data_IF_997156536205
#
_entry.id   IF_997156536205
#
_cell.length_a   1.000
_cell.length_b   1.000
_cell.length_c   1.000
_cell.angle_alpha   90.00
_cell.angle_beta   90.00
_cell.angle_gamma   90.00
#
_symmetry.space_group_name_H-M   'P 1'
#
loop_
_entity.id
_entity.type
_entity.pdbx_description
1 polymer ?
#
# COMPACT_ATOMS: atom_id res chain seq x y z
N UNK A 1 0.62 -21.51 -42.58
CA UNK A 1 1.51 -20.55 -41.36
C UNK A 1 0.59 -19.59 -40.60
N UNK A 2 0.02 -20.28 -39.59
CA UNK A 2 -0.27 -19.88 -38.59
C UNK A 2 0.77 -20.14 -37.29
N UNK A 3 1.36 -18.81 -36.97
CA UNK A 3 2.12 -18.82 -36.01
C UNK A 3 1.33 -18.08 -34.84
N UNK A 4 0.80 -19.26 -33.92
CA UNK A 4 0.47 -18.94 -32.54
C UNK A 4 1.49 -17.97 -30.93
N UNK A 5 1.53 -17.38 -30.93
CA UNK A 5 2.04 -15.84 -30.38
C UNK A 5 1.95 -16.67 -28.74
N UNK A 6 2.96 -16.91 -28.47
CA UNK A 6 3.44 -18.31 -26.96
C UNK A 6 3.11 -17.28 -26.09
N UNK A 7 2.56 -17.45 -25.07
CA UNK A 7 2.24 -16.28 -23.98
C UNK A 7 3.96 -15.46 -23.20
N UNK A 8 3.87 -14.43 -23.78
CA UNK A 8 4.99 -13.92 -22.69
C UNK A 8 4.67 -13.77 -21.27
N UNK A 9 6.09 -14.62 -20.31
CA UNK A 9 5.51 -14.80 -19.14
C UNK A 9 5.78 -13.20 -18.60
N UNK A 10 4.99 -12.99 -17.82
CA UNK A 10 4.89 -11.44 -17.01
C UNK A 10 6.39 -11.54 -16.34
N UNK A 11 7.24 -10.51 -17.16
CA UNK A 11 8.17 -9.63 -16.69
C UNK A 11 7.97 -9.20 -15.07
N UNK A 12 8.13 -9.55 -13.96
CA UNK A 12 8.07 -9.07 -12.82
C UNK A 12 9.33 -7.69 -12.50
N UNK A 13 9.09 -7.07 -13.47
CA UNK A 13 10.12 -6.40 -13.28
C UNK A 13 9.03 -4.97 -11.95
N UNK A 14 10.15 -4.44 -10.92
CA UNK A 14 9.97 -3.37 -10.06
C UNK A 14 8.83 -2.43 -10.08
N UNK A 15 7.89 -2.10 -9.98
CA UNK A 15 7.39 -1.03 -9.82
C UNK A 15 7.10 0.29 -9.12
N UNK A 16 7.50 1.29 -9.84
CA UNK A 16 7.72 2.25 -9.12
C UNK A 16 6.26 2.79 -9.11
N UNK A 17 6.16 3.23 -7.69
CA UNK A 17 4.83 3.76 -7.70
C UNK A 17 4.61 5.03 -6.58
N UNK A 18 3.96 6.20 -7.27
CA UNK A 18 3.94 7.54 -7.17
C UNK A 18 2.88 7.23 -6.00
N UNK A 19 2.78 8.52 -5.23
CA UNK A 19 1.97 9.08 -4.44
C UNK A 19 0.51 9.22 -5.36
N UNK A 20 0.35 9.44 -6.16
CA UNK A 20 -0.89 9.52 -7.10
C UNK A 20 -1.50 8.33 -7.75
N UNK A 21 -0.30 7.44 -7.85
CA UNK A 21 -0.76 6.31 -8.39
C UNK A 21 -1.20 5.37 -7.17
N UNK A 22 -1.01 5.40 -6.50
CA UNK A 22 -1.26 4.38 -4.87
C UNK A 22 -2.60 5.44 -4.02
N UNK A 23 -3.08 6.61 -4.25
CA UNK A 23 -4.21 7.45 -3.98
C UNK A 23 -5.31 6.61 -5.24
N UNK A 24 -5.25 6.85 -6.59
CA UNK A 24 -6.07 6.25 -7.28
C UNK A 24 -6.36 4.97 -7.10
N UNK A 25 -5.38 3.73 -6.94
CA UNK A 25 -5.60 2.55 -6.60
C UNK A 25 -6.44 2.65 -5.10
N UNK A 26 -5.84 3.51 -4.26
CA UNK A 26 -7.07 3.65 -3.28
C UNK A 26 -8.71 3.72 -3.29
N UNK A 27 -8.54 4.57 -3.65
CA UNK A 27 -9.66 5.48 -3.91
C UNK A 27 -11.01 4.64 -5.09
N UNK A 28 -10.49 3.49 -5.89
CA UNK A 28 -10.67 2.59 -6.90
C UNK A 28 -11.36 1.40 -6.38
N UNK A 29 -10.59 0.88 -5.11
CA UNK A 29 -10.79 0.00 -4.14
C UNK A 29 -11.97 0.63 -2.91
N UNK A 30 -12.06 1.40 -2.46
CA UNK A 30 -12.77 2.34 -1.39
C UNK A 30 -14.10 2.09 -2.34
N UNK A 31 -13.98 2.69 -3.23
CA UNK A 31 -15.76 2.60 -4.14
C UNK A 31 -16.57 1.40 -4.53
N UNK A 32 -15.14 0.39 -4.32
CA UNK A 32 -15.93 -1.06 -4.65
C UNK A 32 -16.50 -1.64 -3.60
N UNK A 33 -16.06 -0.98 -2.26
CA UNK A 33 -16.34 -1.62 -1.07
C UNK A 33 -17.82 -0.80 -0.85
N UNK A 34 -17.90 0.28 -1.14
CA UNK A 34 -19.23 1.21 -1.07
C UNK A 34 -19.69 0.53 -1.56
N UNK A 35 -19.91 -0.36 -2.98
CA UNK A 35 -20.30 -0.48 -3.52
C UNK A 35 -21.14 -1.95 -3.61
N UNK A 36 -20.98 -2.38 -1.97
CA UNK A 36 -21.64 -3.37 -1.26
C UNK A 36 -20.57 -4.76 -2.11
N UNK A 37 -19.82 -5.03 -2.58
CA UNK A 37 -19.04 -5.70 -3.77
C UNK A 37 -18.14 -6.67 -3.02
N UNK A 38 -18.50 -8.15 -2.61
CA UNK A 38 -17.95 -8.90 -1.84
C UNK A 38 -16.25 -9.58 -2.33
N UNK A 39 -15.34 -9.84 -1.21
CA UNK A 39 -13.83 -10.15 -1.25
C UNK A 39 -13.64 -11.55 -2.05
N UNK A 40 -14.81 -12.28 -2.57
CA UNK A 40 -14.54 -13.75 -3.13
C UNK A 40 -13.05 -13.72 -3.95
N UNK A 41 -12.24 -15.12 -4.01
CA UNK A 41 -10.80 -14.72 -4.75
C UNK A 41 -10.77 -14.59 -5.88
N UNK A 42 -12.12 -14.84 -6.89
CA UNK A 42 -12.16 -14.49 -8.12
C UNK A 42 -12.19 -12.69 -8.41
N UNK A 43 -13.36 -12.44 -7.52
CA UNK A 43 -13.63 -10.99 -7.40
C UNK A 43 -12.39 -9.67 -7.05
N UNK A 44 -11.64 -10.49 -6.14
CA UNK A 44 -9.85 -9.99 -5.98
C UNK A 44 -9.11 -10.05 -7.46
N UNK A 45 -9.41 -10.66 -8.22
CA UNK A 45 -8.71 -11.00 -9.04
C UNK A 45 -9.34 -9.38 -10.55
N UNK A 46 -10.60 -10.05 -10.64
CA UNK A 46 -11.31 -8.55 -11.73
C UNK A 46 -10.83 -7.05 -10.88
N UNK A 47 -10.75 -6.65 -9.19
CA UNK A 47 -10.54 -6.00 -9.02
C UNK A 47 -8.93 -5.40 -9.08
N UNK A 48 -7.82 -6.10 -9.18
CA UNK A 48 -6.93 -5.58 -9.06
C UNK A 48 -6.37 -5.84 -11.26
N UNK A 49 -7.23 -6.28 -11.48
CA UNK A 49 -7.22 -6.11 -13.18
C UNK A 49 -7.94 -4.22 -13.11
N UNK A 50 -8.85 -3.96 -12.69
CA UNK A 50 -9.28 -2.92 -13.07
C UNK A 50 -8.51 -2.12 -12.22
N UNK A 51 -8.10 -1.91 -11.61
CA UNK A 51 -6.87 -1.02 -10.48
C UNK A 51 -5.88 -1.10 -12.08
N UNK A 52 -5.12 -2.04 -12.16
CA UNK A 52 -4.11 -2.09 -12.86
C UNK A 52 -4.40 -1.07 -14.58
N UNK A 53 -5.27 -1.11 -14.94
CA UNK A 53 -6.14 -1.01 -16.31
C UNK A 53 -5.92 0.82 -15.59
N UNK A 54 -6.74 1.02 -14.45
CA UNK A 54 -7.33 2.36 -14.43
C UNK A 54 -5.53 3.31 -14.12
N UNK A 55 -5.12 2.79 -13.26
CA UNK A 55 -3.97 3.19 -13.43
C UNK A 55 -2.56 3.52 -14.86
N UNK A 56 -2.77 2.57 -15.66
CA UNK A 56 -1.91 2.20 -16.58
C UNK A 56 -2.53 3.25 -17.81
N UNK A 57 -3.66 3.53 -17.76
CA UNK A 57 -4.41 4.70 -18.57
C UNK A 57 -3.97 5.83 -18.23
N UNK A 58 -4.00 5.96 -16.92
CA UNK A 58 -3.95 7.40 -16.23
C UNK A 58 -3.02 7.79 -16.53
N UNK A 59 -2.14 7.41 -16.02
CA UNK A 59 -0.55 7.28 -15.83
C UNK A 59 0.72 6.72 -16.91
N UNK A 60 0.19 6.28 -18.12
CA UNK A 60 1.28 6.05 -19.28
C UNK A 60 1.99 4.38 -19.02
N UNK A 61 1.75 3.66 -17.42
CA UNK A 61 2.37 2.88 -16.94
C UNK A 61 2.22 1.46 -17.88
N UNK A 62 2.84 0.04 -16.90
CA UNK A 62 2.36 -0.99 -17.15
C UNK A 62 2.73 -1.89 -15.98
N UNK A 63 1.51 -1.45 -15.30
CA UNK A 63 1.83 -1.83 -13.54
C UNK A 63 0.64 -3.23 -13.88
N UNK A 64 0.76 -4.23 -13.57
CA UNK A 64 0.02 -5.64 -13.37
C UNK A 64 -0.72 -5.60 -12.13
N UNK A 65 -1.84 -6.72 -12.42
CA UNK A 65 -2.69 -7.25 -11.44
C UNK A 65 -1.83 -7.85 -10.16
N UNK A 66 -0.57 -8.15 -10.17
CA UNK A 66 0.02 -8.76 -9.39
C UNK A 66 0.97 -7.90 -8.59
N UNK A 67 1.26 -6.57 -9.11
CA UNK A 67 1.92 -5.56 -8.48
C UNK A 67 0.74 -4.73 -7.46
N UNK A 68 -0.22 -4.30 -8.21
CA UNK A 68 -1.36 -3.90 -7.50
C UNK A 68 -1.40 -4.78 -6.12
N UNK A 69 -1.56 -5.75 -6.32
CA UNK A 69 -1.63 -6.76 -5.14
C UNK A 69 -0.86 -6.37 -4.03
N UNK A 70 0.22 -6.85 -4.15
CA UNK A 70 1.79 -6.23 -3.58
C UNK A 70 1.57 -5.21 -2.90
N UNK A 71 1.29 -4.57 -3.80
CA UNK A 71 1.29 -3.00 -3.49
C UNK A 71 0.11 -2.59 -2.24
N UNK A 72 -1.17 -3.41 -2.57
CA UNK A 72 -2.03 -3.45 -1.70
C UNK A 72 -1.61 -3.76 -0.10
N UNK A 73 -0.72 -5.11 -0.37
CA UNK A 73 -0.22 -5.83 1.28
C UNK A 73 0.75 -4.85 2.00
N UNK A 74 1.39 -3.84 1.18
CA UNK A 74 2.29 -2.78 1.32
C UNK A 74 1.65 -1.48 2.51
N UNK A 75 0.09 -1.53 2.10
CA UNK A 75 -0.52 -0.03 2.40
C UNK A 75 -1.34 -0.69 3.36
N UNK A 76 -1.91 -1.50 3.35
CA UNK A 76 -2.29 -2.52 4.28
C UNK A 76 -1.07 -2.90 5.56
N UNK A 77 -0.23 -2.75 5.83
CA UNK A 77 0.84 -2.76 6.54
C UNK A 77 1.24 -1.48 7.15
N UNK A 78 1.02 -0.30 6.50
CA UNK A 78 1.98 0.85 6.59
C UNK A 78 0.60 1.14 7.77
N UNK A 79 -0.99 0.71 7.39
CA UNK A 79 -2.05 1.31 8.04
C UNK A 79 -2.33 0.52 9.41
N UNK A 80 -1.58 -1.02 8.93
CA UNK A 80 -1.58 -1.25 10.53
C UNK A 80 -0.59 -0.95 12.10
N UNK A 81 0.21 -0.32 11.13
CA UNK A 81 1.56 0.00 11.85
C UNK A 81 0.94 1.16 11.96
N UNK A 82 0.31 2.29 11.44
CA UNK A 82 0.11 3.54 12.14
C UNK A 82 -1.38 3.42 12.92
N UNK A 83 -1.82 2.84 13.02
CA UNK A 83 -3.22 2.17 13.85
C UNK A 83 -2.81 1.51 15.46
N UNK A 84 -1.38 1.06 15.54
CA UNK A 84 -0.48 0.73 16.54
C UNK A 84 0.14 2.11 16.89
N UNK A 85 0.65 3.00 16.25
CA UNK A 85 1.30 3.86 16.86
C UNK A 85 0.42 4.70 17.33
N UNK A 86 -1.10 4.96 17.12
CA UNK A 86 -2.42 5.79 17.39
C UNK A 86 -2.89 5.25 18.88
N UNK A 87 -2.31 3.93 18.99
CA UNK A 87 -2.70 3.15 19.99
C UNK A 87 -1.82 3.65 21.46
N UNK A 88 -0.52 3.95 21.00
CA UNK A 88 0.63 4.33 22.19
C UNK A 88 -0.02 5.25 22.98
N UNK A 89 -0.05 4.90 24.44
CA UNK A 89 -0.10 6.00 25.55
C UNK A 89 0.68 7.27 25.00
N UNK A 90 -0.42 8.57 25.38
CA UNK A 90 0.32 9.75 25.15
C UNK A 90 0.85 9.78 23.82
N UNK A 91 0.11 9.22 22.31
CA UNK A 91 0.15 9.41 21.38
C UNK A 91 -0.93 10.88 20.86
N UNK A 92 -0.80 11.75 20.43
CA UNK A 92 -1.57 12.64 19.83
C UNK A 92 -1.50 12.69 17.93
N UNK A 93 -2.76 13.26 17.37
CA UNK A 93 -2.34 13.24 16.34
C UNK A 93 -2.23 14.69 15.76
N UNK A 94 -1.66 15.17 15.17
CA UNK A 94 -1.02 16.75 14.60
C UNK A 94 -1.92 16.42 13.60
N UNK A 95 -3.07 16.94 13.28
CA UNK A 95 -3.97 16.95 11.98
C UNK A 95 -3.51 17.74 10.52
N UNK A 96 -3.11 19.21 11.14
CA UNK A 96 -2.09 20.21 10.21
C UNK A 96 -0.92 19.55 9.31
N UNK A 97 -0.55 18.33 10.11
CA UNK A 97 0.53 17.55 9.42
C UNK A 97 0.15 16.33 9.30
N UNK A 98 -0.87 15.86 9.13
CA UNK A 98 -1.14 14.43 9.46
C UNK A 98 -0.20 13.35 10.15
N UNK A 99 0.80 13.71 11.48
CA UNK A 99 1.69 13.23 12.04
C UNK A 99 1.00 12.59 13.44
N UNK A 100 1.40 11.64 13.77
CA UNK A 100 1.47 10.95 15.38
C UNK A 100 3.17 11.58 16.17
N UNK A 101 2.25 12.52 16.79
CA UNK A 101 3.12 12.78 17.91
C UNK A 101 3.24 12.06 19.30
N UNK A 102 4.41 12.07 19.98
CA UNK A 102 4.35 11.49 21.24
C UNK A 102 4.80 12.74 22.35
N UNK A 103 4.57 12.72 23.62
CA UNK A 103 5.30 13.55 24.00
C UNK A 103 7.09 13.10 24.36
N UNK A 104 8.09 14.00 24.87
CA UNK A 104 9.13 13.84 24.67
C UNK A 104 9.75 12.25 25.21
N UNK A 105 9.15 12.00 26.75
CA UNK A 105 9.61 11.10 27.61
C UNK A 105 8.86 9.92 26.90
N UNK A 106 7.83 9.93 26.56
CA UNK A 106 7.45 8.36 25.44
C UNK A 106 7.75 8.31 23.73
N UNK A 107 8.81 9.53 23.67
CA UNK A 107 9.38 8.77 22.41
C UNK A 107 10.36 8.71 22.43
N UNK A 108 11.20 9.30 23.36
CA UNK A 108 12.37 8.92 23.87
C UNK A 108 12.46 7.35 24.66
N UNK A 109 11.44 6.73 24.70
CA UNK A 109 11.34 5.67 25.57
C UNK A 109 10.99 4.70 24.39
N UNK A 110 9.90 5.04 23.31
CA UNK A 110 10.24 4.37 22.40
C UNK A 110 11.10 4.07 21.38
N UNK A 111 11.93 4.91 21.35
CA UNK A 111 13.03 4.91 19.78
C UNK A 111 14.29 4.13 20.77
N UNK A 112 14.06 4.71 21.99
CA UNK A 112 15.86 3.83 22.73
C UNK A 112 15.00 2.11 22.34
N UNK A 113 14.19 1.63 22.86
CA UNK A 113 13.81 -0.08 22.87
C UNK A 113 13.61 -0.16 22.02
N UNK A 114 13.56 0.25 20.43
CA UNK A 114 13.79 -0.13 19.05
C UNK A 114 15.01 0.34 18.24
N UNK A 115 15.98 1.35 19.08
CA UNK A 115 17.03 0.70 18.18
C UNK A 115 18.40 -0.14 18.91
N UNK A 116 18.04 -1.56 18.32
CA UNK A 116 19.32 -2.31 19.04
C UNK A 116 21.06 -2.17 18.67
N UNK A 117 21.38 -1.49 19.78
CA UNK A 117 22.72 -1.60 20.19
C UNK A 117 23.86 -1.22 18.59
N UNK A 118 23.39 0.31 18.11
CA UNK A 118 24.51 0.14 17.12
C UNK A 118 25.06 1.29 17.53
N UNK A 119 25.20 1.90 18.86
CA UNK A 119 26.06 2.71 19.69
C UNK A 119 26.70 1.90 20.89
N UNK A 120 26.75 0.81 20.68
CA UNK A 120 28.17 0.19 21.89
C UNK A 120 29.59 -0.23 20.72
N UNK A 121 29.99 0.96 20.53
CA UNK A 121 31.57 0.39 20.23
C UNK A 121 32.14 1.39 20.98
#
# INVERSE_FOLDING_TARGET
MEEVAEGRGAISGHATWTSAMSALMLFHLNDLVVAGLNTSKDFKKHLYNGCARAINEKFNTRITSEQVKNHLKTWQKRYAKINRLKKLSAALFDEDNCMITLDEEHYNSHVHVNLPSLLSS
#
